data_IF_511482529137
#
_entry.id   IF_511482529137
#
_cell.length_a   1.000
_cell.length_b   1.000
_cell.length_c   1.000
_cell.angle_alpha   90.00
_cell.angle_beta   90.00
_cell.angle_gamma   90.00
#
_symmetry.space_group_name_H-M   'P 1'
#
loop_
_entity.id
_entity.type
_entity.pdbx_description
1 polymer ?
#
# COMPACT_ATOMS: atom_id res chain seq x y z
N UNK A 1 -14.66 50.86 -66.25
CA UNK A 1 -15.37 51.98 -65.43
C UNK A 1 -16.05 50.99 -64.43
N UNK A 2 -15.76 51.03 -63.42
CA UNK A 2 -16.31 50.57 -61.88
C UNK A 2 -15.93 50.19 -60.86
N UNK A 3 -16.23 50.96 -59.72
CA UNK A 3 -14.87 51.61 -58.54
C UNK A 3 -15.03 50.50 -57.05
N UNK A 4 -14.14 50.12 -56.83
CA UNK A 4 -13.78 49.75 -55.43
C UNK A 4 -14.78 48.89 -54.60
N UNK A 5 -14.70 48.59 -53.13
CA UNK A 5 -14.35 48.17 -51.72
C UNK A 5 -13.97 47.24 -51.34
N UNK A 6 -13.07 47.34 -50.72
CA UNK A 6 -12.54 46.08 -49.90
C UNK A 6 -12.91 45.37 -48.51
N UNK A 7 -12.97 44.44 -47.58
CA UNK A 7 -13.05 43.96 -46.68
C UNK A 7 -11.66 43.05 -46.80
N UNK A 8 -11.16 43.41 -45.69
CA UNK A 8 -10.86 42.83 -44.13
C UNK A 8 -10.38 41.41 -43.88
N UNK A 9 -8.37 42.12 -43.29
CA UNK A 9 -8.36 40.80 -42.60
C UNK A 9 -9.14 39.90 -41.72
N UNK A 10 -8.89 38.46 -41.32
CA UNK A 10 -9.51 38.07 -40.33
C UNK A 10 -8.72 36.69 -39.67
N UNK A 11 -7.56 37.17 -39.12
CA UNK A 11 -6.51 36.19 -38.61
C UNK A 11 -7.04 35.53 -37.38
N UNK A 12 -7.80 34.15 -37.57
CA UNK A 12 -8.55 33.23 -36.52
C UNK A 12 -7.35 33.15 -35.94
N UNK A 13 -7.13 33.55 -34.59
CA UNK A 13 -6.01 32.68 -33.48
C UNK A 13 -6.14 31.34 -32.56
N UNK A 14 -5.55 30.57 -33.33
CA UNK A 14 -4.84 29.16 -32.84
C UNK A 14 -4.89 29.72 -31.00
N UNK A 15 -5.95 29.58 -30.11
CA UNK A 15 -5.56 29.33 -28.75
C UNK A 15 -6.23 29.02 -28.05
N UNK A 16 -6.29 27.45 -27.60
CA UNK A 16 -7.14 27.25 -26.31
C UNK A 16 -6.99 25.87 -26.37
N UNK A 17 -6.19 24.91 -26.24
CA UNK A 17 -6.07 23.41 -25.66
C UNK A 17 -5.77 23.70 -24.29
N UNK A 18 -6.78 23.92 -23.24
CA UNK A 18 -6.50 24.11 -22.21
C UNK A 18 -6.27 22.78 -21.46
N UNK A 19 -5.48 22.19 -21.45
CA UNK A 19 -4.91 20.52 -20.81
C UNK A 19 -4.87 21.21 -19.33
N UNK A 20 -6.35 20.11 -18.76
CA UNK A 20 -6.16 19.94 -17.29
C UNK A 20 -4.93 18.93 -16.66
N UNK A 21 -4.03 19.67 -16.59
CA UNK A 21 -2.87 18.73 -15.64
C UNK A 21 -3.62 19.57 -14.74
N UNK A 22 -3.69 18.18 -13.36
CA UNK A 22 -4.16 18.12 -12.23
C UNK A 22 -2.63 18.12 -11.88
N UNK A 23 -2.26 19.12 -11.71
CA UNK A 23 -1.01 19.11 -10.93
C UNK A 23 -1.60 18.55 -9.20
N UNK A 24 -1.03 17.46 -9.36
CA UNK A 24 -0.73 16.69 -8.27
C UNK A 24 -0.14 17.84 -7.19
N UNK A 25 -0.94 18.62 -5.84
CA UNK A 25 -0.51 19.65 -5.08
C UNK A 25 0.53 19.09 -4.13
N UNK A 26 1.59 18.63 -4.45
CA UNK A 26 2.68 18.08 -3.47
C UNK A 26 2.09 18.98 -1.97
N UNK A 27 1.73 18.15 -1.39
CA UNK A 27 1.67 18.40 0.69
C UNK A 27 3.68 18.95 1.10
N UNK A 28 3.28 20.37 1.05
CA UNK A 28 4.11 21.18 1.16
C UNK A 28 4.04 20.20 2.95
N UNK A 29 5.61 20.02 3.38
CA UNK A 29 5.80 19.52 4.63
C UNK A 29 5.42 21.28 5.70
N UNK A 30 4.95 20.88 6.68
CA UNK A 30 5.28 21.68 7.39
C UNK A 30 5.97 22.73 7.77
N UNK A 31 5.58 23.73 7.55
CA UNK A 31 6.70 25.19 7.74
C UNK A 31 6.97 26.13 9.05
N UNK A 32 5.81 25.21 10.08
CA UNK A 32 5.64 26.37 10.91
C UNK A 32 6.85 25.21 12.37
N UNK A 33 7.93 25.82 12.79
CA UNK A 33 8.55 25.37 14.04
C UNK A 33 7.82 24.98 15.32
N UNK A 34 6.94 25.19 15.60
CA UNK A 34 6.13 24.23 16.47
C UNK A 34 5.20 23.23 16.10
N UNK A 35 4.81 23.05 15.00
CA UNK A 35 4.37 21.97 14.14
C UNK A 35 4.87 20.49 15.03
N UNK A 36 3.96 19.57 15.57
CA UNK A 36 4.35 18.62 16.40
C UNK A 36 4.98 17.59 15.51
N UNK A 37 5.84 17.29 14.77
CA UNK A 37 6.65 16.22 13.82
C UNK A 37 6.69 15.13 14.84
N UNK A 38 6.81 15.54 16.24
CA UNK A 38 7.11 14.28 17.01
C UNK A 38 5.77 13.22 16.98
N UNK A 39 4.60 13.90 17.07
CA UNK A 39 2.90 13.59 16.98
C UNK A 39 2.67 12.83 15.92
N UNK A 40 2.77 13.46 14.85
CA UNK A 40 2.66 12.40 13.12
C UNK A 40 3.98 12.11 12.99
N UNK A 41 3.92 10.37 12.40
CA UNK A 41 4.83 10.14 11.48
C UNK A 41 5.18 10.97 10.50
N UNK A 42 5.39 11.87 10.13
CA UNK A 42 5.97 13.01 8.92
C UNK A 42 7.59 12.54 8.93
N UNK A 43 8.09 12.24 8.02
CA UNK A 43 9.31 12.83 7.47
C UNK A 43 9.58 13.82 7.77
N UNK A 44 10.67 14.07 8.53
CA UNK A 44 11.52 15.59 8.54
C UNK A 44 12.39 15.84 7.87
N UNK A 45 13.24 16.95 7.50
CA UNK A 45 13.66 17.66 6.59
C UNK A 45 15.40 16.81 6.92
N UNK A 46 15.35 16.08 7.84
CA UNK A 46 16.20 15.38 8.42
C UNK A 46 16.14 13.72 8.87
N UNK A 47 14.99 13.47 8.30
CA UNK A 47 14.58 12.57 8.82
C UNK A 47 16.15 11.26 9.03
N UNK A 48 16.48 11.24 10.15
CA UNK A 48 17.43 10.40 10.61
C UNK A 48 16.65 8.96 10.58
N UNK A 49 16.46 8.12 8.98
CA UNK A 49 16.07 6.78 9.11
C UNK A 49 17.25 5.97 9.32
N UNK A 50 17.08 5.68 10.75
CA UNK A 50 18.59 4.48 10.82
C UNK A 50 18.09 3.70 9.62
N UNK A 51 19.89 3.19 9.39
CA UNK A 51 19.47 2.45 7.68
C UNK A 51 18.78 0.87 8.45
N UNK A 52 18.14 0.37 7.21
CA UNK A 52 17.69 -0.88 7.63
C UNK A 52 19.15 -1.78 8.01
N UNK A 53 18.36 -2.77 8.51
CA UNK A 53 19.78 -3.95 8.84
C UNK A 53 19.77 -4.77 7.75
N UNK A 54 20.99 -5.36 7.47
CA UNK A 54 21.05 -6.18 6.43
C UNK A 54 20.43 -7.64 6.35
N UNK A 55 19.85 -8.00 5.18
CA UNK A 55 19.39 -9.02 5.11
C UNK A 55 20.52 -10.40 4.39
N UNK A 56 21.16 -10.54 6.19
CA UNK A 56 21.63 -11.09 5.54
C UNK A 56 21.55 -12.99 6.65
N UNK A 57 22.31 -14.07 6.29
CA UNK A 57 21.42 -15.28 7.05
C UNK A 57 21.65 -15.20 8.46
N UNK A 58 21.55 -14.53 9.19
CA UNK A 58 21.90 -14.47 10.73
C UNK A 58 20.55 -14.78 11.02
N UNK A 59 20.60 -15.93 11.74
CA UNK A 59 18.84 -16.22 12.54
C UNK A 59 18.43 -15.62 13.69
N UNK A 60 17.53 -15.49 13.75
CA UNK A 60 16.85 -14.59 14.91
C UNK A 60 15.99 -15.69 15.99
N UNK A 61 15.78 -15.71 17.07
CA UNK A 61 15.02 -16.17 17.60
C UNK A 61 13.72 -15.57 18.70
N UNK A 62 12.54 -15.77 18.80
CA UNK A 62 12.00 -14.57 19.93
C UNK A 62 11.78 -15.51 21.09
N UNK A 63 11.28 -15.24 22.52
CA UNK A 63 11.34 -15.87 23.33
C UNK A 63 10.03 -16.84 22.97
N UNK A 64 9.92 -17.88 23.97
CA UNK A 64 9.11 -19.08 23.87
C UNK A 64 9.24 -19.73 22.14
N UNK A 65 9.28 -19.27 21.11
CA UNK A 65 9.34 -19.65 19.79
C UNK A 65 10.14 -20.96 19.84
N UNK A 66 10.07 -21.53 19.17
CA UNK A 66 10.72 -23.00 18.62
C UNK A 66 11.13 -23.03 17.25
N UNK A 67 11.50 -21.87 16.51
CA UNK A 67 11.50 -21.22 15.24
C UNK A 67 12.28 -20.68 15.27
N UNK A 68 13.68 -20.59 14.28
CA UNK A 68 14.53 -19.19 13.87
C UNK A 68 14.35 -19.31 12.24
N UNK A 69 14.68 -17.71 12.14
CA UNK A 69 14.24 -17.80 10.91
C UNK A 69 15.16 -16.23 10.68
N UNK A 70 15.56 -16.02 9.59
CA UNK A 70 16.55 -14.88 8.87
C UNK A 70 15.51 -13.57 8.74
N UNK A 71 16.19 -12.30 8.57
CA UNK A 71 15.56 -11.10 9.09
C UNK A 71 14.68 -11.10 7.89
N UNK A 72 15.06 -11.82 6.73
CA UNK A 72 14.33 -11.63 5.21
C UNK A 72 12.72 -12.22 5.22
N UNK A 73 13.05 -13.84 6.17
CA UNK A 73 12.20 -14.32 6.80
C UNK A 73 11.08 -13.92 7.38
N UNK A 74 11.58 -13.47 8.69
CA UNK A 74 11.05 -12.52 9.26
C UNK A 74 10.02 -11.42 8.75
N UNK A 75 10.52 -10.81 7.61
CA UNK A 75 9.36 -9.62 6.86
C UNK A 75 9.09 -10.04 5.86
N UNK A 76 8.98 -11.40 5.28
CA UNK A 76 8.48 -11.84 4.46
C UNK A 76 9.44 -11.10 3.12
N UNK A 77 10.19 -10.97 2.68
CA UNK A 77 11.44 -10.52 1.42
C UNK A 77 12.28 -11.51 1.02
N UNK A 78 12.60 -11.15 -0.37
CA UNK A 78 13.81 -12.03 -0.38
C UNK A 78 14.86 -10.86 -0.37
N UNK A 79 16.17 -11.40 -0.07
CA UNK A 79 17.29 -11.33 0.30
C UNK A 79 17.98 -10.24 -1.06
N UNK A 80 17.65 -10.93 -2.15
CA UNK A 80 18.17 -10.66 -3.99
C UNK A 80 17.23 -9.57 -4.43
N UNK A 81 16.00 -9.52 -4.15
CA UNK A 81 14.77 -8.93 -4.81
C UNK A 81 13.89 -8.38 -4.15
N UNK A 82 14.30 -6.74 -3.08
CA UNK A 82 13.35 -6.35 -2.67
C UNK A 82 11.72 -5.74 -3.29
N UNK A 83 11.30 -6.71 -4.37
CA UNK A 83 10.13 -6.18 -5.03
C UNK A 83 9.63 -7.55 -4.94
N UNK A 84 9.97 -8.34 -4.40
CA UNK A 84 9.24 -10.20 -4.28
C UNK A 84 9.17 -9.87 -2.45
N UNK A 85 8.00 -10.28 -2.70
CA UNK A 85 7.03 -10.58 -1.19
C UNK A 85 6.52 -11.76 -1.01
N UNK A 86 6.86 -12.36 -0.03
CA UNK A 86 6.56 -13.50 0.90
C UNK A 86 5.46 -13.19 1.94
N UNK A 87 4.96 -15.02 2.92
CA UNK A 87 4.80 -14.44 4.05
C UNK A 87 6.16 -13.98 4.86
N UNK A 88 5.72 -13.55 6.00
CA UNK A 88 6.22 -12.98 6.88
C UNK A 88 6.58 -14.15 7.88
N UNK A 89 7.45 -14.65 8.45
CA UNK A 89 7.81 -15.67 9.37
C UNK A 89 6.48 -15.71 9.99
N UNK A 90 6.05 -17.19 10.34
CA UNK A 90 5.32 -17.51 12.00
C UNK A 90 5.77 -17.93 12.99
N UNK A 91 5.95 -17.22 13.60
CA UNK A 91 6.88 -17.50 14.82
C UNK A 91 5.79 -18.32 16.18
N UNK A 92 5.03 -18.04 15.70
CA UNK A 92 4.16 -19.12 16.61
C UNK A 92 3.14 -19.20 16.29
N UNK A 93 3.22 -20.79 15.23
CA UNK A 93 2.02 -21.77 14.87
C UNK A 93 0.91 -22.17 15.61
N UNK A 94 0.89 -22.32 16.86
CA UNK A 94 0.15 -22.69 17.65
C UNK A 94 -0.89 -21.78 17.94
N UNK A 95 -0.26 -20.35 17.72
CA UNK A 95 -1.54 -19.16 18.56
C UNK A 95 -2.77 -18.86 17.74
N UNK A 96 -2.97 -19.58 16.21
CA UNK A 96 -3.86 -19.79 15.49
C UNK A 96 -4.02 -20.93 14.91
N UNK A 97 -5.27 -21.06 14.11
CA UNK A 97 -6.04 -22.72 13.33
C UNK A 97 -4.38 -22.56 12.28
N UNK A 98 -4.58 -23.41 11.43
CA UNK A 98 -4.07 -23.79 10.00
C UNK A 98 -4.40 -22.55 8.95
N UNK A 99 -3.05 -21.42 8.63
CA UNK A 99 -3.31 -21.13 7.84
C UNK A 99 -3.22 -21.52 6.30
N UNK A 100 -4.65 -20.94 5.43
CA UNK A 100 -5.07 -21.28 4.87
C UNK A 100 -3.87 -20.66 3.14
N UNK A 101 -3.76 -21.28 2.56
CA UNK A 101 -2.67 -21.34 1.61
C UNK A 101 -2.29 -19.73 0.84
N UNK A 102 -3.26 -19.56 0.48
CA UNK A 102 -3.79 -18.05 -0.08
C UNK A 102 -3.43 -16.95 0.85
N UNK A 103 -3.69 -17.39 2.05
CA UNK A 103 -3.09 -16.54 3.47
C UNK A 103 -1.79 -16.15 3.37
N UNK A 104 -1.50 -17.31 3.61
CA UNK A 104 0.50 -17.72 4.13
C UNK A 104 0.93 -17.30 2.88
N UNK A 105 0.99 -17.90 1.22
CA UNK A 105 1.78 -17.24 0.14
C UNK A 105 1.48 -17.03 -0.84
N UNK A 106 -0.71 -16.05 -0.57
CA UNK A 106 -1.15 -15.29 -1.37
C UNK A 106 -0.63 -16.25 -3.01
N UNK A 107 -0.89 -15.87 -4.12
CA UNK A 107 -1.41 -15.99 -5.53
C UNK A 107 -0.33 -15.26 -6.51
N UNK A 108 0.71 -16.09 -6.95
CA UNK A 108 1.48 -15.16 -7.61
C UNK A 108 1.32 -15.12 -8.98
N UNK A 109 0.78 -15.96 -9.42
CA UNK A 109 0.14 -16.48 -10.74
C UNK A 109 -0.77 -14.85 -10.92
N UNK A 110 -1.54 -14.97 -9.78
CA UNK A 110 -2.82 -13.70 -10.23
C UNK A 110 -2.44 -12.50 -10.09
N UNK A 111 -1.12 -12.32 -9.07
CA UNK A 111 -0.71 -11.20 -8.40
C UNK A 111 -1.03 -10.48 -7.36
N UNK A 112 -1.89 -11.56 -6.59
CA UNK A 112 -1.88 -11.32 -4.79
C UNK A 112 -1.20 -12.03 -4.23
N UNK A 113 -0.68 -10.95 -3.73
CA UNK A 113 0.37 -10.88 -2.15
C UNK A 113 -0.19 -11.67 -1.24
N UNK A 114 0.51 -12.36 -0.23
CA UNK A 114 0.33 -12.81 0.84
C UNK A 114 -0.28 -12.18 1.94
N UNK A 115 -1.59 -12.51 2.01
CA UNK A 115 -2.29 -11.09 2.71
C UNK A 115 -1.80 -11.52 4.71
N UNK A 116 -1.08 -12.81 5.22
CA UNK A 116 -0.20 -12.57 5.99
C UNK A 116 0.62 -11.61 6.32
N UNK A 117 1.35 -11.24 4.90
CA UNK A 117 2.72 -9.92 4.85
C UNK A 117 2.10 -8.67 5.57
N UNK A 118 0.26 -8.22 5.40
CA UNK A 118 -0.17 -7.10 6.35
C UNK A 118 -1.12 -7.01 7.38
N UNK A 119 -1.54 -8.66 7.50
CA UNK A 119 -2.61 -8.86 8.55
C UNK A 119 -1.60 -10.21 9.37
N UNK A 120 -0.42 -9.61 9.65
CA UNK A 120 0.33 -10.96 10.14
C UNK A 120 -0.15 -12.62 10.50
N UNK A 121 0.51 -13.31 10.70
CA UNK A 121 -0.01 -14.62 10.43
C UNK A 121 -1.36 -15.45 11.68
N UNK A 122 -1.08 -14.48 12.72
CA UNK A 122 -2.52 -14.61 13.87
C UNK A 122 -3.70 -13.68 13.01
N UNK A 123 -3.65 -12.82 12.09
CA UNK A 123 -5.23 -12.33 12.12
C UNK A 123 -4.55 -10.88 12.75
N UNK A 124 -4.01 -10.50 13.44
CA UNK A 124 -3.94 -9.17 14.23
C UNK A 124 -3.25 -8.51 13.50
N UNK A 125 -2.93 -8.12 12.39
CA UNK A 125 -2.52 -6.33 11.57
C UNK A 125 -1.57 -6.43 12.13
N UNK A 126 -0.36 -5.84 11.27
CA UNK A 126 0.34 -4.71 11.45
C UNK A 126 0.03 -3.52 12.50
N UNK A 127 0.52 -2.58 13.15
CA UNK A 127 -0.06 -1.42 13.69
C UNK A 127 -1.02 -0.37 12.34
N UNK A 128 -0.47 -0.40 11.00
CA UNK A 128 -1.23 0.20 10.08
C UNK A 128 -2.05 -0.10 9.30
N UNK A 129 -2.46 -1.68 9.87
CA UNK A 129 -3.37 -2.30 8.68
C UNK A 129 -4.45 -2.93 10.22
N UNK A 130 -6.30 -3.33 9.77
CA UNK A 130 -6.97 -3.76 10.07
C UNK A 130 -6.62 -5.04 10.69
N UNK A 131 -6.99 -5.59 11.94
CA UNK A 131 -7.01 -7.26 11.83
C UNK A 131 -8.45 -7.84 11.37
N UNK A 132 -8.35 -8.69 10.28
CA UNK A 132 -9.07 -9.64 10.21
C UNK A 132 -9.56 -10.80 11.32
N UNK A 133 -8.60 -10.81 12.03
CA UNK A 133 -8.74 -12.10 13.22
C UNK A 133 -10.20 -11.83 14.19
N UNK A 134 -11.15 -12.11 14.80
CA UNK A 134 -11.61 -12.58 15.22
C UNK A 134 -12.98 -11.14 14.96
N UNK A 135 -13.35 -11.05 13.51
CA UNK A 135 -14.09 -10.45 12.86
C UNK A 135 -15.45 -11.70 12.38
N UNK A 136 -16.87 -11.31 12.33
CA UNK A 136 -18.01 -12.55 12.07
C UNK A 136 -17.57 -12.50 10.46
N UNK A 137 -17.44 -13.84 9.93
CA UNK A 137 -17.29 -14.76 8.78
C UNK A 137 -18.07 -13.32 7.41
N UNK A 138 -19.58 -13.21 7.99
CA UNK A 138 -20.21 -12.55 7.28
C UNK A 138 -19.75 -11.11 7.01
N UNK A 139 -19.46 -10.29 7.72
CA UNK A 139 -18.39 -9.42 7.84
C UNK A 139 -17.17 -9.14 7.01
N UNK A 140 -16.20 -9.92 7.02
CA UNK A 140 -15.38 -10.17 6.09
C UNK A 140 -16.04 -10.39 4.95
N UNK A 141 -16.48 -11.25 4.33
CA UNK A 141 -17.32 -11.49 3.15
C UNK A 141 -17.81 -10.11 2.62
N UNK A 142 -18.65 -9.88 2.99
CA UNK A 142 -19.17 -8.18 3.09
C UNK A 142 -18.51 -7.50 2.38
N UNK A 143 -17.10 -7.28 3.60
CA UNK A 143 -15.86 -6.77 3.59
C UNK A 143 -15.43 -6.74 2.04
N UNK A 144 -15.12 -7.70 1.52
CA UNK A 144 -14.60 -8.25 0.72
C UNK A 144 -15.08 -8.21 -0.66
N UNK A 145 -16.74 -7.98 -0.59
CA UNK A 145 -17.08 -7.89 -1.84
C UNK A 145 -17.52 -6.12 -1.93
N UNK A 146 -17.45 -5.34 -0.79
CA UNK A 146 -17.50 -3.73 -0.71
C UNK A 146 -16.13 -3.11 -1.23
N UNK A 147 -14.93 -4.15 -1.14
CA UNK A 147 -13.94 -3.94 -1.67
C UNK A 147 -13.96 -3.94 -2.98
N UNK A 148 -14.60 -5.04 -3.75
CA UNK A 148 -14.09 -5.65 -5.34
C UNK A 148 -15.40 -4.50 -5.63
N UNK A 149 -16.33 -4.45 -5.19
CA UNK A 149 -17.33 -3.33 -5.85
C UNK A 149 -17.06 -1.93 -5.89
N UNK A 150 -15.84 -1.72 -5.06
CA UNK A 150 -15.84 -0.33 -5.04
C UNK A 150 -16.28 0.64 -4.23
N UNK A 151 -16.80 0.36 -3.00
CA UNK A 151 -17.60 1.00 -2.39
C UNK A 151 -16.90 0.65 -0.79
N UNK A 152 -15.40 0.68 -0.86
CA UNK A 152 -14.71 0.86 0.33
C UNK A 152 -13.98 1.85 -0.21
N UNK A 153 -13.15 2.66 0.39
CA UNK A 153 -12.24 3.73 0.26
C UNK A 153 -11.64 4.34 1.55
N UNK A 154 -10.50 4.83 1.34
CA UNK A 154 -9.60 5.35 2.44
C UNK A 154 -9.84 6.97 1.54
N UNK A 155 -10.21 7.78 3.03
CA UNK A 155 -10.57 9.22 3.02
C UNK A 155 -8.97 9.89 2.33
N UNK A 156 -7.89 8.93 3.01
CA UNK A 156 -6.34 9.70 2.61
C UNK A 156 -6.14 8.34 1.47
N UNK A 157 -5.88 9.68 1.00
CA UNK A 157 -5.48 8.97 -0.91
C UNK A 157 -3.77 8.32 -1.00
N UNK A 158 -3.31 8.87 0.26
CA UNK A 158 -1.59 8.34 0.04
C UNK A 158 -1.30 7.08 0.68
N UNK A 159 -3.09 6.35 2.13
CA UNK A 159 -2.77 5.26 2.22
C UNK A 159 -2.83 4.33 0.96
N UNK A 160 -1.93 3.77 0.38
CA UNK A 160 -1.85 2.58 -0.45
C UNK A 160 -2.36 1.20 -0.30
N UNK A 161 -1.96 0.89 0.71
CA UNK A 161 -3.02 -0.44 1.46
C UNK A 161 -4.62 -0.54 0.87
N UNK A 162 -5.36 0.28 1.17
CA UNK A 162 -6.66 0.13 0.84
C UNK A 162 -6.75 0.16 -0.79
N UNK A 163 -6.20 0.23 -1.70
CA UNK A 163 -6.15 0.62 -3.16
C UNK A 163 -5.71 -1.09 -3.65
N UNK A 164 -4.44 -1.47 -2.92
CA UNK A 164 -4.00 -3.07 -3.07
C UNK A 164 -5.22 -3.90 -2.18
N UNK A 165 -5.95 -3.69 -1.57
CA UNK A 165 -6.80 -5.01 -0.98
C UNK A 165 -7.68 -4.76 -2.13
N UNK A 166 -8.62 -3.49 -2.93
CA UNK A 166 -9.60 -3.13 -3.87
C UNK A 166 -9.16 -4.38 -4.87
N UNK A 167 -7.60 -4.23 -5.13
CA UNK A 167 -7.49 -4.55 -6.71
C UNK A 167 -7.12 -6.54 -6.20
N UNK A 168 -6.75 -7.16 -5.09
CA UNK A 168 -6.70 -8.25 -4.90
C UNK A 168 -8.04 -9.03 -4.40
N UNK A 169 -9.36 -8.36 -3.82
CA UNK A 169 -10.59 -8.59 -4.09
C UNK A 169 -11.29 -8.83 -5.11
N UNK A 170 -10.85 -8.00 -6.24
CA UNK A 170 -10.96 -8.07 -7.93
C UNK A 170 -10.40 -9.26 -8.47
N UNK A 171 -9.30 -9.66 -8.10
CA UNK A 171 -8.15 -10.98 -8.19
C UNK A 171 -8.98 -12.34 -7.60
N UNK A 172 -9.45 -12.36 -6.74
CA UNK A 172 -9.84 -13.29 -5.76
C UNK A 172 -11.22 -14.42 -6.92
N UNK A 173 -11.65 -13.61 -7.61
CA UNK A 173 -12.73 -14.56 -8.54
C UNK A 173 -12.43 -14.92 -10.17
#
# INVERSE_FOLDING_TARGET
>A
MRRLIGVTLLTGSMLGVIGILQAQEEAQAPTDPNYPAWAWAIPGPDDHRTPSPPLDDTKYTLPGSRFSFTLAEAQGRDPNNRSIRFGPADWFPEDHPTMPDLIANGDPERGITPCSLCHLPNGKGRPENAPPAGQPREYTIATLMDMKNGLRWSADKRKGNIFRMNKYANLMT
#
